data_IF_716163727157
#
_entry.id   IF_716163727157
#
_cell.length_a   1.000
_cell.length_b   1.000
_cell.length_c   1.000
_cell.angle_alpha   90.00
_cell.angle_beta   90.00
_cell.angle_gamma   90.00
#
_symmetry.space_group_name_H-M   'P 1'
#
loop_
_entity.id
_entity.type
_entity.pdbx_description
1 polymer ?
#
# COMPACT_ATOMS: atom_id res chain seq x y z
N UNK A 1 15.49 -19.67 19.73
CA UNK A 1 14.91 -18.10 20.00
C UNK A 1 13.65 -18.58 18.56
N UNK A 2 11.97 -18.19 18.87
CA UNK A 2 11.04 -18.07 18.01
C UNK A 2 10.92 -16.78 16.85
N UNK A 3 11.11 -16.72 15.71
CA UNK A 3 11.37 -15.49 15.11
C UNK A 3 9.88 -14.93 15.40
N UNK A 4 10.55 -13.52 16.54
CA UNK A 4 8.92 -12.57 16.36
C UNK A 4 8.57 -12.28 15.25
N UNK A 5 7.34 -12.58 14.90
CA UNK A 5 7.19 -11.51 13.63
C UNK A 5 6.21 -10.53 14.01
N UNK A 6 6.94 -9.65 13.87
CA UNK A 6 6.91 -7.83 14.04
C UNK A 6 5.55 -7.86 13.62
N UNK A 7 4.52 -6.90 13.77
CA UNK A 7 3.14 -6.67 12.74
C UNK A 7 3.70 -5.76 11.96
N UNK A 8 3.53 -6.45 10.80
CA UNK A 8 4.02 -5.32 9.75
C UNK A 8 3.02 -4.35 9.06
N UNK A 9 3.14 -3.20 8.81
CA UNK A 9 2.32 -2.54 8.60
C UNK A 9 2.41 -1.97 7.13
N UNK A 10 1.54 -2.10 5.94
CA UNK A 10 1.21 -1.79 4.53
C UNK A 10 0.11 -0.87 4.90
N UNK A 11 0.24 -0.25 3.31
CA UNK A 11 -0.40 0.43 2.54
C UNK A 11 -1.00 -0.21 1.28
N UNK A 12 -2.55 -0.66 1.74
CA UNK A 12 -3.15 -1.15 0.46
C UNK A 12 -3.78 -0.67 -0.22
N UNK A 13 -3.50 0.06 -1.64
CA UNK A 13 -4.24 0.61 -2.74
C UNK A 13 -5.39 -0.16 -3.53
N UNK A 14 -6.72 0.39 -2.75
CA UNK A 14 -8.21 0.22 -3.07
C UNK A 14 -8.15 0.55 -4.41
N UNK A 15 -7.99 0.24 -5.49
CA UNK A 15 -8.84 0.84 -6.50
C UNK A 15 -9.40 0.05 -7.16
N UNK A 16 -9.91 0.07 -8.47
CA UNK A 16 -11.05 -0.40 -9.47
C UNK A 16 -10.06 -0.56 -10.40
N UNK A 17 -9.17 0.20 -10.69
CA UNK A 17 -8.09 0.40 -11.66
C UNK A 17 -7.27 -0.81 -12.03
N UNK A 18 -6.15 -1.60 -12.87
CA UNK A 18 -5.68 -2.33 -12.94
C UNK A 18 -4.62 -1.77 -12.19
N UNK A 19 -4.02 -2.87 -11.69
CA UNK A 19 -2.91 -3.25 -10.49
C UNK A 19 -1.52 -2.55 -11.53
N UNK A 20 -1.11 -3.04 -12.90
CA UNK A 20 0.12 -2.34 -13.37
C UNK A 20 -0.27 -0.51 -13.74
N UNK A 21 -1.15 0.03 -14.04
CA UNK A 21 -1.51 1.35 -14.00
C UNK A 21 -1.51 2.29 -12.37
N UNK A 22 -1.92 1.25 -11.13
CA UNK A 22 -1.67 2.05 -10.04
C UNK A 22 0.05 1.94 -9.82
N UNK A 23 0.92 0.69 -10.32
CA UNK A 23 2.09 0.38 -9.78
C UNK A 23 2.92 1.57 -10.47
N UNK A 24 2.48 1.73 -11.85
CA UNK A 24 3.32 2.75 -12.78
C UNK A 24 3.56 3.93 -11.65
N UNK A 25 1.61 4.70 -11.33
CA UNK A 25 1.71 5.56 -11.07
C UNK A 25 2.33 5.85 -9.65
N UNK A 26 2.81 5.03 -8.89
CA UNK A 26 3.14 5.22 -7.48
C UNK A 26 4.95 5.01 -7.89
N UNK A 27 5.23 4.30 -8.71
CA UNK A 27 6.56 4.04 -9.43
C UNK A 27 7.51 5.72 -9.58
N UNK A 28 6.46 6.34 -10.43
CA UNK A 28 6.60 7.84 -10.90
C UNK A 28 6.90 8.57 -9.19
N UNK A 29 6.28 8.25 -8.22
CA UNK A 29 5.81 9.13 -7.41
C UNK A 29 7.42 8.49 -6.21
N UNK A 30 8.53 7.42 -7.21
CA UNK A 30 9.21 7.30 -6.11
C UNK A 30 8.49 6.12 -4.66
N UNK A 31 7.66 5.45 -4.59
CA UNK A 31 7.24 4.38 -3.75
C UNK A 31 7.06 2.94 -4.44
N UNK A 32 7.46 2.22 -4.10
CA UNK A 32 7.93 1.00 -3.88
C UNK A 32 6.52 -0.18 -3.50
N UNK A 33 5.94 -0.45 -4.73
CA UNK A 33 4.65 -1.20 -5.15
C UNK A 33 4.93 -2.54 -5.03
N UNK A 34 4.79 -3.49 -3.77
CA UNK A 34 4.26 -4.80 -4.11
C UNK A 34 3.34 -5.22 -4.42
N UNK A 35 3.20 -6.15 -5.53
CA UNK A 35 1.93 -6.83 -5.99
C UNK A 35 1.85 -8.22 -4.81
N UNK A 36 0.72 -8.27 -4.72
CA UNK A 36 0.01 -9.66 -4.21
C UNK A 36 -1.06 -10.29 -4.62
N UNK A 37 -1.09 -11.47 -4.43
CA UNK A 37 -3.11 -11.99 -5.18
C UNK A 37 -3.25 -12.40 -3.51
N UNK A 38 -4.34 -11.55 -3.51
CA UNK A 38 -5.25 -12.25 -2.34
C UNK A 38 -6.61 -12.42 -3.39
N UNK A 39 -7.01 -14.01 -2.66
CA UNK A 39 -8.45 -13.97 -3.18
C UNK A 39 -8.40 -14.57 -4.58
N UNK A 40 -7.62 -14.38 -5.24
CA UNK A 40 -7.51 -14.37 -6.67
C UNK A 40 -7.34 -13.11 -7.53
N UNK A 41 -7.31 -12.08 -6.64
CA UNK A 41 -7.04 -10.93 -6.93
C UNK A 41 -5.88 -9.81 -6.46
N UNK A 42 -5.02 -9.56 -7.76
CA UNK A 42 -3.78 -8.67 -7.42
C UNK A 42 -4.31 -7.18 -6.71
N UNK A 43 -3.63 -7.07 -5.35
CA UNK A 43 -3.59 -5.90 -5.01
C UNK A 43 -2.01 -5.36 -4.84
N UNK A 44 -2.55 -4.09 -4.81
CA UNK A 44 -0.97 -2.85 -5.03
C UNK A 44 -0.74 -2.96 -2.64
N UNK A 45 0.47 -3.47 -2.05
CA UNK A 45 0.98 -2.79 -1.03
C UNK A 45 1.78 -2.15 -1.30
N UNK A 46 2.21 -1.28 -0.11
CA UNK A 46 3.40 0.05 0.20
C UNK A 46 3.70 -0.39 1.29
N UNK A 47 4.71 -0.48 1.75
CA UNK A 47 5.27 -0.69 2.96
C UNK A 47 6.97 -1.97 2.61
N UNK A 48 7.79 -2.51 3.55
CA UNK A 48 7.00 -2.42 5.18
C UNK A 48 7.41 -1.25 5.92
N UNK A 49 5.72 -0.63 6.78
CA UNK A 49 6.21 -0.12 7.85
C UNK A 49 6.54 -1.21 9.47
N UNK A 50 7.09 -0.07 10.47
CA UNK A 50 7.52 -0.17 11.72
C UNK A 50 6.71 -0.28 12.68
N UNK A 51 5.56 0.51 11.95
CA UNK A 51 4.08 0.72 13.29
C UNK A 51 3.35 1.22 12.55
N UNK A 52 1.73 1.17 12.85
CA UNK A 52 0.53 1.81 12.38
C UNK A 52 0.76 3.06 12.25
N UNK A 53 1.47 3.84 12.96
CA UNK A 53 1.11 5.63 12.91
C UNK A 53 2.10 5.64 11.58
N UNK A 54 3.21 5.43 11.41
CA UNK A 54 4.01 5.27 10.03
C UNK A 54 3.57 5.27 8.86
N UNK A 55 2.31 4.08 8.84
CA UNK A 55 2.02 3.71 7.27
C UNK A 55 0.79 4.68 7.58
N UNK A 56 0.49 5.13 8.80
CA UNK A 56 -0.94 6.23 8.38
C UNK A 56 -0.72 7.35 8.00
N UNK A 57 0.54 8.08 8.48
CA UNK A 57 1.36 9.18 7.97
C UNK A 57 1.43 9.04 6.75
N UNK A 58 2.16 7.85 5.82
CA UNK A 58 2.39 7.66 4.55
C UNK A 58 1.05 7.62 3.87
N UNK A 59 -0.43 6.71 4.43
CA UNK A 59 -1.24 7.10 3.85
C UNK A 59 -1.88 8.12 3.65
N UNK A 60 -1.87 9.14 4.70
CA UNK A 60 -2.70 10.27 4.35
C UNK A 60 -1.75 10.88 2.99
N UNK A 61 -0.62 11.17 3.05
CA UNK A 61 0.21 11.68 2.56
C UNK A 61 -0.40 11.28 1.20
N UNK A 62 -0.11 9.68 0.47
CA UNK A 62 -0.34 9.29 -0.51
C UNK A 62 -1.71 9.26 -0.90
N UNK A 63 -2.91 9.32 -0.12
CA UNK A 63 -4.58 9.72 -0.16
C UNK A 63 -4.34 10.79 -1.33
N UNK A 64 -3.60 12.20 -0.34
CA UNK A 64 -3.41 13.72 -0.94
C UNK A 64 -3.14 13.96 -2.34
N UNK A 65 -1.99 12.48 -2.68
CA UNK A 65 -1.53 12.72 -4.02
C UNK A 65 -2.24 11.62 -5.15
N UNK A 66 -3.16 10.47 -4.27
CA UNK A 66 -4.22 10.20 -5.17
C UNK A 66 -5.53 11.29 -5.30
N UNK A 67 -5.65 12.07 -4.51
CA UNK A 67 -6.80 13.28 -4.71
C UNK A 67 -6.06 13.97 -6.08
N UNK A 68 -5.06 14.43 -5.51
CA UNK A 68 -4.88 15.55 -6.66
C UNK A 68 -4.58 14.89 -7.85
N UNK A 69 -4.32 13.79 -8.26
CA UNK A 69 -4.42 13.11 -8.98
C UNK A 69 -5.12 12.65 -9.81
N UNK A 70 -6.49 13.12 -9.25
CA UNK A 70 -8.10 12.44 -9.69
C UNK A 70 -8.02 11.03 -9.61
N UNK A 71 -7.26 10.19 -9.24
CA UNK A 71 -7.08 9.12 -9.02
C UNK A 71 -8.47 8.38 -8.55
N UNK A 72 -9.12 6.43 -8.42
CA UNK A 72 -9.94 6.30 -7.92
C UNK A 72 -9.37 5.71 -6.98
N UNK A 73 -8.27 5.40 -6.18
CA UNK A 73 -7.77 4.54 -5.23
C UNK A 73 -7.75 5.10 -4.13
N UNK A 74 -8.29 3.83 -2.95
CA UNK A 74 -8.08 4.52 -1.59
C UNK A 74 -7.72 3.63 -0.67
N UNK A 75 -6.19 4.53 -0.39
CA UNK A 75 -5.02 3.88 0.66
C UNK A 75 -5.44 3.85 1.49
N UNK A 76 -5.69 2.34 1.74
CA UNK A 76 -5.86 1.53 3.52
C UNK A 76 -4.72 1.29 3.83
N UNK A 77 -4.83 1.38 5.57
CA UNK A 77 -3.60 0.36 6.16
C UNK A 77 -3.71 -0.44 6.68
N UNK A 78 -2.97 -1.29 6.27
CA UNK A 78 -3.38 -3.33 6.65
C UNK A 78 -2.54 -3.91 7.16
N UNK A 79 -2.67 -4.63 8.31
CA UNK A 79 -1.51 -5.50 9.21
C UNK A 79 -0.91 -6.76 8.47
N UNK A 80 -0.20 -6.67 7.70
CA UNK A 80 0.24 -8.45 7.27
C UNK A 80 1.28 -9.33 8.62
N UNK A 81 0.89 -10.37 8.85
CA UNK A 81 1.53 -10.76 9.96
C UNK A 81 1.84 -12.06 8.96
N UNK A 82 3.20 -12.41 8.90
CA UNK A 82 4.16 -13.49 8.28
C UNK A 82 4.19 -14.80 9.50
#
# INVERSE_FOLDING_TARGET
TAPVSTPQWFIQMNSREAVSDSSAWLLERSYAPIIVDVDGKQQVLIGPYESQAKAEEERVTLQAKVTKSHRFAEPSVVQHTR
#
